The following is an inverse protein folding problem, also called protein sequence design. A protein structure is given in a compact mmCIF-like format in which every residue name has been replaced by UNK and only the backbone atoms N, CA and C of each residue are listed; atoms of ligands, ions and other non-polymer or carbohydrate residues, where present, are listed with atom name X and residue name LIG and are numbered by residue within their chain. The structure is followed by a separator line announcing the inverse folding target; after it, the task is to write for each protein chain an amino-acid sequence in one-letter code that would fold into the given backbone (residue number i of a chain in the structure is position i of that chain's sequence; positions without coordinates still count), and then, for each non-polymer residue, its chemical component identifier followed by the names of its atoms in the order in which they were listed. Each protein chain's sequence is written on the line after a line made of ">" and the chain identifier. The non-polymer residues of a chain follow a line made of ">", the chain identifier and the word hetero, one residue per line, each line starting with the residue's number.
data_IF_138086686719
#
_entry.id   IF_138086686719
#
_cell.length_a   1.000
_cell.length_b   1.000
_cell.length_c   1.000
_cell.angle_alpha   90.00
_cell.angle_beta   90.00
_cell.angle_gamma   90.00
#
_symmetry.space_group_name_H-M   'P 1'
#
loop_
_entity.id
_entity.type
_entity.pdbx_description
1 polymer ?
#
# COMPACT_ATOMS: atom_id res chain seq x y z
N UNK A 1 -18.60 -7.68 -1.33
CA UNK A 1 -17.10 -6.74 -1.12
C UNK A 1 -17.23 -5.27 -0.81
N UNK A 2 -17.56 -4.37 -1.89
CA UNK A 2 -16.87 -2.48 -1.40
C UNK A 2 -18.45 -2.82 -0.44
N UNK A 3 -19.73 -3.03 -0.53
CA UNK A 3 -20.82 -2.86 0.17
C UNK A 3 -20.71 -3.26 1.73
N UNK A 4 -20.13 -4.28 1.93
CA UNK A 4 -19.57 -4.77 3.05
C UNK A 4 -18.11 -4.25 3.77
N UNK A 5 -17.39 -3.85 2.80
CA UNK A 5 -16.63 -2.32 3.36
C UNK A 5 -17.22 -1.37 3.79
N UNK A 6 -18.01 -0.72 3.06
CA UNK A 6 -18.80 0.59 3.71
C UNK A 6 -19.49 0.43 4.75
N UNK A 7 -20.36 -0.67 4.95
CA UNK A 7 -21.50 -1.11 6.11
C UNK A 7 -19.94 -0.82 7.22
N UNK A 8 -18.82 -1.77 7.30
CA UNK A 8 -17.92 -1.76 8.16
C UNK A 8 -17.33 -0.24 8.43
N UNK A 9 -16.98 0.98 7.38
CA UNK A 9 -16.50 2.05 7.62
C UNK A 9 -17.29 2.76 8.34
N UNK A 10 -19.04 2.87 8.15
CA UNK A 10 -20.18 3.64 8.65
C UNK A 10 -20.01 3.44 9.84
N UNK A 11 -19.92 2.17 10.81
CA UNK A 11 -19.93 1.39 11.74
C UNK A 11 -19.00 2.04 12.35
N UNK A 12 -17.82 1.71 12.34
CA UNK A 12 -16.37 3.07 13.16
C UNK A 12 -16.79 4.74 12.62
N UNK A 13 -17.69 5.16 11.61
CA UNK A 13 -17.66 6.15 11.59
C UNK A 13 -16.89 7.39 10.08
N UNK A 14 -16.75 6.21 9.79
CA UNK A 14 -15.66 6.73 8.36
C UNK A 14 -16.59 6.60 7.26
N UNK A 15 -15.89 7.57 6.12
CA UNK A 15 -16.47 6.88 4.90
C UNK A 15 -15.64 7.04 4.08
N UNK A 16 -15.61 5.91 2.85
CA UNK A 16 -14.56 5.04 2.00
C UNK A 16 -14.56 6.40 0.72
N UNK A 17 -13.37 6.92 0.70
CA UNK A 17 -12.76 7.38 -0.68
C UNK A 17 -12.60 7.09 -1.42
N UNK A 18 -12.89 7.89 -2.81
CA UNK A 18 -13.27 7.37 -4.66
C UNK A 18 -12.51 6.49 -4.76
N UNK A 19 -11.41 6.61 -4.32
CA UNK A 19 -9.94 5.56 -4.97
C UNK A 19 -9.76 4.74 -4.17
N UNK A 20 -10.22 4.58 -2.79
CA UNK A 20 -10.17 3.68 -1.93
C UNK A 20 -11.11 2.40 -2.25
N UNK A 21 -12.58 2.77 -2.47
CA UNK A 21 -13.64 2.26 -3.19
C UNK A 21 -12.98 1.21 -4.02
N UNK A 22 -12.24 2.36 -5.37
CA UNK A 22 -12.05 1.44 -6.86
C UNK A 22 -11.41 0.32 -6.76
N UNK A 23 -9.96 0.82 -5.53
CA UNK A 23 -9.38 -0.12 -5.09
C UNK A 23 -9.63 -1.41 -5.08
N UNK A 24 -11.07 -1.57 -3.81
CA UNK A 24 -11.00 -2.62 -3.23
C UNK A 24 -12.26 -3.41 -4.32
N UNK A 25 -12.85 -2.50 -4.99
CA UNK A 25 -13.73 -3.13 -6.60
C UNK A 25 -12.88 -4.10 -7.04
N UNK A 26 -11.64 -3.45 -7.52
CA UNK A 26 -10.30 -3.95 -8.45
C UNK A 26 -9.98 -5.16 -7.68
N UNK A 27 -9.81 -5.48 -6.35
CA UNK A 27 -9.71 -6.15 -5.63
C UNK A 27 -10.24 -7.36 -5.24
N UNK A 28 -11.71 -7.37 -5.65
CA UNK A 28 -12.79 -7.98 -5.24
C UNK A 28 -12.93 -8.74 -6.73
N UNK A 29 -12.00 -8.80 -8.12
CA UNK A 29 -12.45 -9.00 -8.94
C UNK A 29 -11.56 -10.06 -9.24
N UNK A 30 -12.47 -12.12 -9.50
CA UNK A 30 -11.76 -13.01 -9.42
C UNK A 30 -10.74 -13.59 -10.14
N UNK A 31 -9.39 -13.92 -9.87
CA UNK A 31 -8.52 -14.37 -10.68
C UNK A 31 -9.20 -15.00 -12.50
N UNK A 32 -8.85 -14.26 -13.15
CA UNK A 32 -9.06 -14.67 -14.64
C UNK A 32 -7.40 -15.41 -15.39
N UNK A 33 -7.53 -16.33 -15.71
CA UNK A 33 -6.45 -16.73 -17.05
C UNK A 33 -5.95 -15.70 -18.04
N UNK A 34 -4.95 -15.11 -17.94
CA UNK A 34 -4.51 -14.02 -19.24
C UNK A 34 -5.33 -13.06 -18.90
N UNK A 35 -5.12 -12.66 -18.06
CA UNK A 35 -6.09 -11.06 -17.51
C UNK A 35 -4.72 -10.45 -16.12
N UNK A 36 -4.27 -9.13 -16.70
CA UNK A 36 -3.68 -8.62 -15.60
C UNK A 36 -4.50 -9.02 -13.96
N UNK A 37 -3.89 -9.07 -13.03
CA UNK A 37 -3.85 -9.30 -11.83
C UNK A 37 -3.42 -8.52 -11.02
N UNK A 38 -4.22 -7.16 -10.19
CA UNK A 38 -3.86 -6.19 -9.80
C UNK A 38 -2.85 -6.67 -8.51
N UNK A 39 -1.62 -5.60 -8.52
CA UNK A 39 -0.40 -5.92 -7.12
C UNK A 39 0.09 -7.29 -7.54
N UNK A 40 -0.10 -8.18 -8.59
CA UNK A 40 0.96 -9.51 -8.66
C UNK A 40 2.62 -8.73 -9.16
N UNK A 41 2.90 -7.90 -9.56
CA UNK A 41 3.93 -7.46 -9.14
C UNK A 41 5.10 -6.20 -8.20
N UNK A 42 3.73 -6.73 -7.17
CA UNK A 42 3.95 -5.85 -5.90
C UNK A 42 4.83 -7.18 -4.76
N UNK A 43 5.61 -7.40 -4.05
CA UNK A 43 6.29 -8.20 -3.67
C UNK A 43 5.42 -7.88 -1.98
N UNK A 44 4.70 -9.50 -1.28
CA UNK A 44 3.91 -9.18 -0.09
C UNK A 44 3.13 -7.90 0.18
N UNK A 45 2.37 -7.73 -0.49
CA UNK A 45 1.17 -7.09 -0.54
C UNK A 45 0.04 -7.44 -1.20
N UNK A 46 -0.70 -8.15 -0.31
CA UNK A 46 -2.11 -8.44 -0.62
C UNK A 46 -3.50 -7.46 -0.40
N UNK A 47 -4.35 -7.20 -0.80
CA UNK A 47 -5.82 -6.87 -0.42
C UNK A 47 -6.38 -7.82 0.40
N UNK A 48 -7.12 -6.98 1.20
CA UNK A 48 -7.98 -7.87 2.28
C UNK A 48 -9.19 -8.36 1.65
N UNK A 49 -9.80 -9.44 2.26
CA UNK A 49 -11.56 -8.96 2.66
C UNK A 49 -11.87 -8.36 3.64
N UNK A 50 -13.31 -8.36 3.78
CA UNK A 50 -14.42 -7.82 4.80
C UNK A 50 -13.89 -8.78 6.17
N UNK A 51 -13.91 -10.12 5.73
CA UNK A 51 -13.32 -11.29 6.82
C UNK A 51 -12.40 -11.02 7.80
N UNK A 52 -11.41 -10.57 6.69
CA UNK A 52 -9.50 -9.91 7.32
C UNK A 52 -9.81 -8.68 8.21
N UNK A 53 -10.81 -7.67 7.21
CA UNK A 53 -11.19 -6.36 7.68
C UNK A 53 -12.04 -6.77 9.03
N UNK A 54 -12.20 -7.27 9.47
CA UNK A 54 -13.25 -7.80 11.06
C UNK A 54 -12.28 -8.65 11.89
N UNK A 55 -11.38 -9.31 11.20
CA UNK A 55 -10.75 -9.89 12.27
C UNK A 55 -9.57 -8.63 12.39
N UNK A 56 -9.11 -7.86 11.47
CA UNK A 56 -8.04 -7.22 12.18
C UNK A 56 -8.38 -6.26 13.26
N UNK A 57 -10.07 -5.50 12.68
CA UNK A 57 -10.59 -4.57 13.59
C UNK A 57 -10.95 -4.91 15.61
N UNK A 58 -11.16 -6.67 15.22
CA UNK A 58 -11.74 -7.04 16.74
C UNK A 58 -10.23 -7.65 17.40
N UNK A 59 -9.35 -7.35 16.82
CA UNK A 59 -7.71 -8.15 17.18
C UNK A 59 -7.35 -7.10 18.07
N UNK A 60 -6.15 -6.50 17.05
CA UNK A 60 -5.25 -5.84 17.14
C UNK A 60 -5.58 -4.18 16.85
N UNK A 61 -6.02 -4.00 15.63
CA UNK A 61 -6.51 -2.82 15.15
C UNK A 61 -7.73 -1.91 16.37
N UNK A 62 -8.54 -2.97 16.96
CA UNK A 62 -9.27 -2.00 18.50
C UNK A 62 -10.54 -1.42 17.49
N UNK A 63 -11.33 -1.91 17.33
CA UNK A 63 -13.17 -1.25 16.34
C UNK A 63 -13.39 -0.62 17.68
N UNK A 64 -13.30 -0.67 18.97
CA UNK A 64 -14.22 -0.23 20.04
C UNK A 64 -13.48 1.08 20.77
N UNK A 65 -12.04 0.74 20.94
CA UNK A 65 -11.12 1.43 21.50
C UNK A 65 -10.77 2.87 20.00
N UNK A 66 -10.85 2.85 19.40
CA UNK A 66 -10.86 3.70 18.11
C UNK A 66 -11.90 4.50 18.79
N UNK A 67 -13.25 4.74 19.43
CA UNK A 67 -13.90 5.41 20.09
C UNK A 67 -13.40 6.20 21.22
N UNK A 68 -13.02 7.44 21.02
CA UNK A 68 -12.94 8.65 21.40
C UNK A 68 -11.20 9.06 21.34
N UNK A 69 -10.43 7.88 20.51
CA UNK A 69 -9.23 8.34 20.34
C UNK A 69 -8.24 9.08 19.42
N UNK A 70 -9.57 10.15 19.24
CA UNK A 70 -8.96 11.18 17.93
C UNK A 70 -9.03 10.76 16.80
N UNK A 71 -8.71 9.69 15.87
CA UNK A 71 -9.41 9.24 15.36
C UNK A 71 -9.78 7.77 14.72
N UNK A 72 -9.98 7.65 13.41
CA UNK A 72 -10.67 6.54 12.86
C UNK A 72 -9.89 5.41 11.90
N UNK A 73 -9.85 4.23 11.84
CA UNK A 73 -8.89 3.35 10.53
C UNK A 73 -9.69 2.51 10.01
N UNK A 74 -9.38 1.96 8.81
CA UNK A 74 -9.95 1.33 8.15
C UNK A 74 -8.58 -0.18 7.14
N UNK A 75 -8.84 -0.93 7.57
CA UNK A 75 -7.68 -1.80 6.76
C UNK A 75 -8.31 -1.90 5.75
N UNK A 76 -7.28 -2.41 4.64
CA UNK A 76 -7.53 -2.23 3.38
C UNK A 76 -6.99 -3.43 2.55
N UNK A 77 -5.82 -3.29 2.65
CA UNK A 77 -4.29 -4.07 2.69
C UNK A 77 -3.75 -4.48 3.88
N UNK A 78 -3.05 -5.60 3.39
CA UNK A 78 -1.62 -6.57 4.53
C UNK A 78 -0.38 -5.99 3.51
N UNK A 79 0.40 -6.46 4.34
CA UNK A 79 2.00 -6.67 4.41
C UNK A 79 2.68 -8.05 4.88
N UNK A 80 2.89 -9.06 4.44
CA UNK A 80 3.84 -9.96 4.68
C UNK A 80 3.35 -10.49 5.65
N UNK A 81 1.66 -10.67 5.23
CA UNK A 81 0.38 -11.50 5.57
C UNK A 81 0.27 -10.88 7.82
N UNK A 82 0.98 -9.44 8.02
CA UNK A 82 0.70 -9.43 9.59
C UNK A 82 0.85 -7.64 9.27
N UNK A 83 1.29 -6.64 9.07
CA UNK A 83 1.46 -5.26 9.14
C UNK A 83 0.02 -4.64 7.88
N UNK A 84 -0.66 -4.13 8.55
CA UNK A 84 -2.30 -3.51 7.97
C UNK A 84 -1.64 -2.00 7.43
N UNK A 85 -1.93 -1.91 6.04
CA UNK A 85 -2.45 -0.77 5.23
C UNK A 85 -3.54 -0.28 5.85
N UNK A 86 -3.80 0.67 6.54
CA UNK A 86 -5.34 1.30 6.41
C UNK A 86 -5.27 3.09 6.33
N UNK A 87 -6.69 3.32 5.68
CA UNK A 87 -6.89 4.79 5.48
C UNK A 87 -7.43 4.84 7.48
N UNK A 88 -6.69 6.43 7.14
CA UNK A 88 -6.57 6.96 8.57
C UNK A 88 -7.06 7.98 8.29
N UNK A 89 -8.13 8.92 9.19
CA UNK A 89 -9.11 9.97 9.21
C UNK A 89 -9.05 9.94 10.88
N UNK A 90 -7.98 11.72 11.08
CA UNK A 90 -8.30 12.28 12.45
C UNK A 90 -9.61 13.23 12.14
N UNK A 91 -9.80 13.50 13.85
CA UNK A 91 -11.47 13.84 13.87
C UNK A 91 -10.97 15.37 13.44
N UNK A 92 -9.88 16.30 13.79
CA UNK A 92 -9.50 17.54 12.90
C UNK A 92 -9.46 17.19 10.97
N UNK A 93 -9.76 16.21 10.57
CA UNK A 93 -10.10 16.36 9.49
C UNK A 93 -8.71 15.55 8.51
N UNK A 94 -7.81 15.72 8.72
CA UNK A 94 -6.37 15.14 8.69
C UNK A 94 -6.46 13.51 8.25
N UNK A 95 -6.14 13.26 7.11
CA UNK A 95 -6.71 11.83 6.21
C UNK A 95 -4.95 11.10 5.44
N UNK A 96 -5.38 9.77 5.60
CA UNK A 96 -4.23 9.70 4.84
C UNK A 96 -3.84 7.94 4.67
N UNK A 97 -2.88 6.98 4.49
CA UNK A 97 -2.59 6.05 4.48
C UNK A 97 -1.55 5.73 5.61
N UNK A 98 -2.13 5.14 6.53
CA UNK A 98 -0.95 4.13 7.73
C UNK A 98 -0.27 3.05 7.72
N UNK A 99 0.74 2.59 7.09
CA UNK A 99 1.55 1.28 7.74
C UNK A 99 1.19 0.92 9.21
N UNK A 100 0.04 0.39 9.71
CA UNK A 100 0.20 -0.28 11.09
C UNK A 100 0.79 -1.53 10.88
N UNK A 101 2.25 -1.36 12.37
CA UNK A 101 3.04 -2.63 12.66
C UNK A 101 2.11 -3.29 13.75
N UNK A 102 2.26 -4.44 13.21
CA UNK A 102 1.59 -5.28 14.51
C UNK A 102 2.16 -5.30 16.10
N UNK A 103 4.02 -4.75 15.73
CA UNK A 103 4.96 -4.74 17.04
C UNK A 103 5.42 -3.68 17.81
N UNK A 104 4.49 -2.45 17.08
CA UNK A 104 5.22 -1.02 17.39
C UNK A 104 3.21 -0.71 18.28
N UNK A 105 3.89 0.15 19.34
CA UNK A 105 3.30 0.73 19.91
C UNK A 105 2.72 1.79 19.23
N UNK A 106 3.11 2.84 18.44
CA UNK A 106 2.54 3.67 17.33
C UNK A 106 2.89 3.32 16.19
N UNK A 107 2.33 4.41 15.04
CA UNK A 107 2.15 4.46 13.60
C UNK A 107 1.86 5.87 13.51
N UNK A 108 2.28 6.02 12.16
CA UNK A 108 2.63 7.16 11.51
C UNK A 108 1.73 7.22 10.01
N UNK A 109 0.60 8.49 9.65
CA UNK A 109 0.26 8.74 8.98
C UNK A 109 1.40 8.86 7.49
N UNK A 110 1.62 7.44 6.69
CA UNK A 110 2.86 7.57 5.82
C UNK A 110 2.19 8.60 5.01
N UNK A 111 1.51 8.59 4.01
CA UNK A 111 1.29 8.62 2.78
C UNK A 111 -0.21 9.51 2.88
N UNK A 112 -0.47 10.69 1.98
CA UNK A 112 -1.20 11.99 1.25
C UNK A 112 -2.70 11.01 0.91
N UNK A 113 -2.55 9.89 0.33
CA UNK A 113 -3.42 9.44 -0.34
C UNK A 113 -3.16 7.62 -1.23
N UNK A 114 -4.41 6.97 -1.24
CA UNK A 114 -4.01 5.85 -2.09
C UNK A 114 -3.25 5.91 -3.18
N UNK A 115 -3.27 6.76 -3.72
CA UNK A 115 -2.02 7.19 -5.23
C UNK A 115 -0.84 7.28 -4.62
N UNK A 116 -0.41 8.31 -3.69
CA UNK A 116 0.86 8.34 -3.63
C UNK A 116 1.34 7.37 -2.45
N UNK A 117 0.37 6.17 -1.86
CA UNK A 117 1.06 4.58 -1.25
C UNK A 117 1.72 3.74 -2.92
N UNK A 118 0.11 3.51 -3.56
CA UNK A 118 0.58 2.68 -4.63
C UNK A 118 1.82 3.15 -5.55
N UNK A 119 1.57 4.31 -5.77
CA UNK A 119 3.30 4.84 -6.32
C UNK A 119 4.24 4.68 -5.70
N UNK A 120 4.47 5.34 -4.08
CA UNK A 120 5.64 4.70 -3.65
C UNK A 120 6.04 2.84 -3.64
N UNK A 121 5.07 1.93 -3.93
CA UNK A 121 5.02 0.07 -3.65
C UNK A 121 5.85 0.15 -5.26
N UNK A 122 5.24 0.52 -5.94
CA UNK A 122 5.74 0.22 -7.75
C UNK A 122 6.91 0.80 -7.42
N UNK A 123 7.52 1.72 -6.83
CA UNK A 123 8.67 2.34 -7.16
C UNK A 123 9.48 1.75 -5.89
N UNK A 124 9.34 0.85 -4.69
CA UNK A 124 10.15 -0.19 -4.35
C UNK A 124 10.23 -1.50 -4.86
N UNK A 125 8.82 -1.64 -5.64
CA UNK A 125 9.34 -2.92 -6.44
C UNK A 125 10.28 -2.95 -7.88
N UNK A 126 10.47 -1.65 -8.36
CA UNK A 126 11.47 -1.08 -9.28
C UNK A 126 12.91 -1.46 -8.95
N UNK A 127 13.04 -1.47 -7.85
CA UNK A 127 14.39 -1.19 -7.21
C UNK A 127 15.10 -2.75 -7.01
N UNK A 128 14.27 -4.08 -6.96
CA UNK A 128 14.49 -5.49 -7.34
C UNK A 128 13.32 -6.42 -8.07
N UNK A 129 13.82 -6.40 -9.40
CA UNK A 129 12.74 -6.81 -10.43
C UNK A 129 13.34 -8.60 -9.97
N UNK A 130 14.26 -8.82 -9.41
CA UNK A 130 14.61 -9.86 -9.40
C UNK A 130 13.11 -11.40 -8.55
N UNK A 131 12.88 -10.52 -7.46
CA UNK A 131 11.67 -10.63 -6.42
C UNK A 131 10.71 -11.09 -7.57
N UNK A 132 9.91 -10.04 -7.80
CA UNK A 132 8.61 -10.12 -8.89
C UNK A 132 8.93 -10.89 -10.49
N UNK A 133 9.98 -11.36 -10.40
CA UNK A 133 10.16 -12.25 -12.11
C UNK A 133 9.89 -11.18 -13.21
N UNK A 134 10.48 -10.10 -13.06
CA UNK A 134 9.75 -8.76 -14.17
C UNK A 134 10.99 -8.22 -14.98
N UNK A 135 12.20 -9.18 -14.86
CA UNK A 135 13.12 -8.45 -15.15
C UNK A 135 13.33 -9.27 -17.13
N UNK A 136 13.09 -8.39 -18.44
CA UNK A 136 12.67 -8.64 -19.83
C UNK A 136 11.77 -8.11 -20.11
N UNK A 137 11.38 -8.65 -21.68
CA UNK A 137 10.17 -7.42 -22.81
C UNK A 137 9.15 -8.09 -21.70
N UNK A 138 8.64 -9.24 -21.29
CA UNK A 138 7.23 -9.96 -20.96
C UNK A 138 6.97 -9.22 -19.05
N UNK A 139 8.23 -8.83 -18.50
CA UNK A 139 8.48 -8.52 -17.34
C UNK A 139 7.71 -6.45 -17.27
N UNK A 140 8.00 -6.13 -18.32
CA UNK A 140 7.51 -4.80 -18.43
C UNK A 140 6.30 -4.21 -19.50
N UNK A 141 5.96 -5.41 -19.76
CA UNK A 141 4.63 -5.71 -20.60
C UNK A 141 3.68 -5.94 -19.38
N UNK A 142 3.73 -7.02 -18.16
CA UNK A 142 3.32 -7.29 -17.24
C UNK A 142 3.25 -5.91 -16.51
N UNK A 143 4.27 -5.26 -16.18
CA UNK A 143 3.84 -4.10 -15.25
C UNK A 143 3.27 -2.91 -15.59
N UNK A 144 3.34 -2.38 -17.28
CA UNK A 144 2.28 -1.85 -18.01
C UNK A 144 0.79 -1.90 -17.76
N UNK A 145 0.57 -3.68 -17.92
CA UNK A 145 -0.94 -3.83 -18.23
C UNK A 145 -1.70 -3.58 -16.62
N UNK A 146 -0.89 -3.93 -15.39
CA UNK A 146 -1.00 -3.88 -13.78
C UNK A 146 -0.86 -2.49 -13.63
N UNK A 147 -0.34 -1.59 -14.24
CA UNK A 147 -0.34 -0.14 -14.15
C UNK A 147 -1.75 0.52 -14.69
N UNK A 148 -1.99 0.04 -16.21
CA UNK A 148 -3.44 0.28 -16.95
C UNK A 148 -4.45 -0.26 -15.82
N UNK A 149 -4.56 -0.90 -15.03
CA UNK A 149 -5.65 -1.16 -13.94
C UNK A 149 -5.74 0.06 -13.30
N UNK A 150 -4.56 0.94 -13.14
CA UNK A 150 -4.71 1.76 -11.76
C UNK A 150 -4.62 3.47 -12.35
N UNK A 151 -4.80 2.80 -13.89
CA UNK A 151 -5.24 4.62 -14.44
C UNK A 151 -6.29 5.78 -13.84
N UNK A 152 -7.47 5.11 -13.12
CA UNK A 152 -8.52 5.64 -12.66
C UNK A 152 -8.31 6.09 -11.24
N UNK A 153 -7.20 5.17 -10.59
CA UNK A 153 -7.02 5.24 -9.34
C UNK A 153 -5.91 6.10 -9.16
N UNK A 154 -5.21 6.23 -9.84
CA UNK A 154 -3.35 6.95 -9.61
C UNK A 154 -3.84 8.73 -10.12
N UNK A 155 -3.17 9.59 -9.47
CA UNK A 155 -3.18 10.85 -9.75
C UNK A 155 -2.18 10.66 -11.12
N UNK A 156 -2.89 11.78 -12.42
CA UNK A 156 -2.01 11.63 -13.56
C UNK A 156 -0.10 11.97 -13.60
N UNK A 157 0.29 12.81 -12.59
CA UNK A 157 1.29 12.81 -12.25
C UNK A 157 2.29 11.56 -11.84
N UNK A 158 1.52 10.65 -10.83
CA UNK A 158 2.38 9.70 -10.53
C UNK A 158 1.86 8.37 -11.43
N UNK A 159 1.26 8.08 -12.24
CA UNK A 159 1.02 7.48 -13.14
C UNK A 159 1.73 7.55 -14.00
N UNK A 160 2.56 9.48 -14.69
CA UNK A 160 3.58 9.73 -15.83
C UNK A 160 4.85 8.82 -15.10
N UNK A 161 4.61 9.52 -13.83
CA UNK A 161 6.23 8.95 -12.96
C UNK A 161 6.26 7.49 -13.24
N UNK A 162 5.35 6.91 -12.64
CA UNK A 162 5.86 5.53 -12.99
C UNK A 162 5.99 4.85 -14.60
N UNK A 163 5.17 5.32 -15.18
CA UNK A 163 5.48 5.26 -16.66
C UNK A 163 6.97 5.75 -17.39
N UNK A 164 7.31 6.71 -16.43
CA UNK A 164 8.63 7.17 -16.99
C UNK A 164 9.40 6.42 -16.45
N UNK A 165 9.63 5.71 -15.15
CA UNK A 165 10.30 4.59 -14.44
C UNK A 165 10.80 3.49 -15.00
N UNK A 166 9.38 3.12 -16.02
CA UNK A 166 9.33 1.81 -16.34
C UNK A 166 9.46 2.17 -18.06
N UNK A 167 10.09 3.01 -18.20
CA UNK A 167 10.90 3.46 -19.81
C UNK A 167 12.60 3.23 -19.22
N UNK A 168 12.72 3.29 -18.19
CA UNK A 168 14.13 3.32 -17.97
C UNK A 168 14.78 1.95 -18.63
N UNK A 169 16.53 1.37 -18.97
CA UNK A 169 17.02 0.32 -18.96
C UNK A 169 16.84 -0.41 -17.69
N UNK A 170 16.64 -2.02 -18.03
CA UNK A 170 17.15 -2.90 -16.78
C UNK A 170 18.40 -2.88 -16.46
N UNK A 171 18.86 -2.39 -15.78
CA UNK A 171 20.58 -2.77 -14.96
C UNK A 171 20.56 -3.49 -13.93
N UNK A 172 21.81 -4.03 -13.84
CA UNK A 172 22.44 -4.50 -12.28
C UNK A 172 22.47 -4.27 -11.54
N UNK A 173 22.22 -3.55 -10.39
CA UNK A 173 22.67 -2.68 -9.09
C UNK A 173 22.94 -3.40 -7.78
N UNK A 174 23.50 -3.04 -6.82
CA UNK A 174 23.69 -3.57 -5.18
C UNK A 174 22.48 -3.14 -4.88
N UNK A 175 21.74 -3.94 -4.34
CA UNK A 175 20.75 -4.17 -3.56
C UNK A 175 21.04 -4.86 -2.29
N UNK A 176 20.26 -4.19 -1.55
CA UNK A 176 20.57 -4.68 0.68
C UNK A 176 18.45 -4.72 0.74
N UNK A 177 17.64 -5.34 1.13
CA UNK A 177 16.96 -5.48 1.81
C UNK A 177 16.57 -5.24 3.30
N UNK A 178 17.75 -4.74 3.73
CA UNK A 178 17.50 -4.37 5.58
C UNK A 178 19.02 -4.02 5.28
N UNK A 179 19.33 -3.64 6.69
CA UNK A 179 20.05 -2.93 7.14
C UNK A 179 21.51 -4.08 7.73
N UNK A 180 21.01 -5.36 7.94
CA UNK A 180 21.81 -6.68 8.22
C UNK A 180 21.87 -7.54 7.41
N UNK A 181 20.92 -7.74 6.00
CA UNK A 181 20.95 -8.08 5.08
C UNK A 181 21.75 -8.29 4.16
N UNK A 182 22.03 -9.82 3.43
CA UNK A 182 23.46 -9.18 2.63
C UNK A 182 23.18 -8.34 1.25
N UNK A 183 23.97 -8.27 0.78
CA UNK A 183 24.28 -6.56 -0.23
C UNK A 183 24.43 -7.91 -1.30
N UNK A 184 23.33 -8.05 -2.23
CA UNK A 184 23.08 -8.90 -3.77
C UNK A 184 23.16 -7.62 -4.68
N UNK A 185 23.36 -8.05 -6.25
CA UNK A 185 23.09 -7.98 -7.38
C UNK A 185 22.02 -7.94 -7.88
N UNK A 186 21.25 -7.03 -8.11
CA UNK A 186 19.53 -7.15 -8.86
C UNK A 186 19.44 -6.69 -9.64
N UNK A 187 18.52 -7.22 -11.16
CA UNK A 187 18.13 -6.11 -12.08
C UNK A 187 17.07 -5.35 -11.94
N UNK A 188 17.04 -3.89 -11.62
CA UNK A 188 16.70 -3.07 -11.51
C UNK A 188 16.24 -2.02 -12.62
N UNK A 189 14.90 -1.04 -12.27
CA UNK A 189 15.25 0.12 -13.42
C UNK A 189 15.61 1.01 -12.82
N UNK A 190 15.94 1.62 -11.19
CA UNK A 190 16.11 2.48 -10.15
C UNK A 190 17.09 1.52 -9.40
N UNK A 191 18.07 2.32 -8.53
CA UNK A 191 18.95 2.36 -7.30
C UNK A 191 18.17 2.48 -6.13
N UNK A 192 18.52 1.82 -5.20
CA UNK A 192 17.62 2.33 -3.90
C UNK A 192 17.62 3.49 -3.35
N UNK A 193 19.03 4.09 -3.48
CA UNK A 193 18.57 5.40 -2.44
C UNK A 193 18.26 6.69 -3.83
N UNK A 194 17.64 6.55 -4.69
CA UNK A 194 17.06 7.58 -5.45
C UNK A 194 15.31 6.77 -5.44
N UNK A 195 15.21 5.34 -5.14
CA UNK A 195 13.90 5.07 -4.97
C UNK A 195 13.37 5.68 -3.89
N UNK A 196 14.48 5.51 -2.55
CA UNK A 196 13.98 6.56 -1.16
C UNK A 196 13.89 7.64 -1.27
N UNK A 197 14.72 8.83 -1.92
CA UNK A 197 14.26 9.63 -2.47
C UNK A 197 12.87 10.25 -3.11
N UNK A 198 12.78 9.22 -3.73
CA UNK A 198 11.26 9.26 -4.97
C UNK A 198 10.32 9.40 -3.78
N UNK A 199 10.26 8.23 -2.94
CA UNK A 199 9.29 7.33 -1.71
C UNK A 199 9.05 8.77 -0.92
N UNK A 200 10.24 9.11 -0.40
CA UNK A 200 9.92 10.31 0.63
C UNK A 200 9.48 11.09 0.37
N UNK A 201 9.37 12.12 -1.04
CA UNK A 201 9.10 12.98 -1.85
C UNK A 201 7.14 12.65 -1.67
N UNK A 202 6.87 11.61 -1.80
CA UNK A 202 5.96 11.22 -1.88
C UNK A 202 4.66 11.03 -0.55
N UNK A 203 5.57 10.67 0.46
CA UNK A 203 5.36 10.61 1.92
C UNK A 203 4.41 12.06 2.43
N UNK A 204 4.08 12.36 3.76
CA UNK A 204 4.04 13.29 4.63
C UNK A 204 5.37 13.83 5.07
N UNK A 205 5.63 15.07 4.75
CA UNK A 205 7.03 15.83 5.17
C UNK A 205 7.27 16.18 6.63
N UNK A 206 5.57 15.69 7.22
CA UNK A 206 6.07 15.61 8.74
C UNK A 206 4.83 14.90 9.10
N UNK A 207 4.56 13.23 9.51
CA UNK A 207 3.68 12.29 9.50
C UNK A 207 2.95 13.07 11.03
N UNK A 208 1.75 12.58 11.07
CA UNK A 208 0.93 12.23 12.72
C UNK A 208 1.05 11.14 13.13
N UNK A 209 1.76 11.20 13.95
CA UNK A 209 1.69 9.77 14.73
C UNK A 209 0.34 9.37 15.91
N UNK A 210 0.34 8.09 15.72
CA UNK A 210 -1.03 8.09 16.50
C UNK A 210 -0.65 6.45 16.88
N UNK A 211 -1.58 5.99 18.81
CA UNK A 211 -1.24 4.96 19.20
C UNK A 211 -2.01 3.39 18.23
N UNK A 212 -1.33 2.68 18.78
CA UNK A 212 -2.20 1.70 17.86
C UNK A 212 -2.69 0.74 18.87
N UNK A 213 -3.51 0.61 18.75
CA UNK A 213 -4.87 -0.03 19.86
C UNK A 213 -5.36 -0.98 20.16
N UNK A 214 -4.80 -1.99 20.36
CA UNK A 214 -5.33 -3.90 20.51
C UNK A 214 -6.05 -3.55 21.20
N UNK A 215 -7.15 -4.38 20.93
CA UNK A 215 -8.50 -4.74 21.79
C UNK A 215 -8.19 -5.12 23.49
N UNK A 216 -6.96 -5.98 23.65
CA UNK A 216 -6.26 -6.74 24.97
C UNK A 216 -5.92 -5.68 25.64
N UNK A 217 -5.94 -4.31 25.25
CA UNK A 217 -5.00 -2.98 26.32
C UNK A 217 -5.88 -2.65 26.95
N UNK A 218 -5.46 -2.12 28.25
CA UNK A 218 -6.69 -0.97 28.77
C UNK A 218 -6.26 -0.13 28.99
#
# INVERSE_FOLDING_TARGET
>A
MLADFEDIAEEIGLTIPAALAQLIELGAQPFKRGVPTLFASLHDIELIDCGDVERLLGDWLGRDKQRGAGFTLLPFAMSCGVDAYCYVLFEEGDEGIARVKHDEETSELEYPSISHWIASEYIRAFTNLAEIGCFGADGGERLQSELGLLERILLPEHLELLLGLLSADVVVRPFRAGPRSALLEVPSLLGQDQAETLIQSLAFENPLEFDVLPEWED
#
